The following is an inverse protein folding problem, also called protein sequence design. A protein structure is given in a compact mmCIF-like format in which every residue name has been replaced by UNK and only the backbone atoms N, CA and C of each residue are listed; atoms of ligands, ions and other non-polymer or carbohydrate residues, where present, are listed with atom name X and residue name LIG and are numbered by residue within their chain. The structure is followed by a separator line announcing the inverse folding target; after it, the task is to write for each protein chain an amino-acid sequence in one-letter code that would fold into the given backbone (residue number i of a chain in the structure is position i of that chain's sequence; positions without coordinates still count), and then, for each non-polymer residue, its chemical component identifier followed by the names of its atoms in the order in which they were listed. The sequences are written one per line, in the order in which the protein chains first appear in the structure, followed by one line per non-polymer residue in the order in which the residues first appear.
data_IF_502877517045
#
_entry.id   IF_502877517045
#
_cell.length_a   1.000
_cell.length_b   1.000
_cell.length_c   1.000
_cell.angle_alpha   90.00
_cell.angle_beta   90.00
_cell.angle_gamma   90.00
#
_symmetry.space_group_name_H-M   'P 1'
#
loop_
_entity.id
_entity.type
_entity.pdbx_description
1 polymer ?
#
# COMPACT_ATOMS: atom_id res chain seq x y z
N UNK A 1 -19.29 15.97 36.73
CA UNK A 1 -18.19 15.00 36.42
C UNK A 1 -18.47 13.44 35.69
N UNK A 2 -19.43 12.83 35.60
CA UNK A 2 -19.64 11.74 34.80
C UNK A 2 -19.64 12.21 33.28
N UNK A 3 -20.28 13.09 32.64
CA UNK A 3 -20.06 13.34 31.26
C UNK A 3 -18.46 13.65 30.39
N UNK A 4 -17.83 14.25 31.68
CA UNK A 4 -16.19 14.44 31.21
C UNK A 4 -15.48 13.37 30.76
N UNK A 5 -16.05 12.33 31.03
CA UNK A 5 -15.87 10.83 31.52
C UNK A 5 -15.84 9.80 30.09
N UNK A 6 -17.22 10.08 29.48
CA UNK A 6 -17.37 9.20 28.54
C UNK A 6 -17.04 10.02 27.11
N UNK A 7 -16.95 11.24 26.93
CA UNK A 7 -15.82 11.75 26.15
C UNK A 7 -15.03 11.80 25.76
N UNK A 8 -14.07 11.20 26.83
CA UNK A 8 -12.39 10.45 26.89
C UNK A 8 -12.54 9.19 26.07
N UNK A 9 -13.98 8.18 25.96
CA UNK A 9 -13.76 6.82 25.48
C UNK A 9 -14.02 7.03 24.15
N UNK A 10 -14.77 7.92 23.52
CA UNK A 10 -15.22 7.80 22.04
C UNK A 10 -13.98 8.49 21.26
N UNK A 11 -12.76 8.70 21.95
CA UNK A 11 -11.89 9.69 21.20
C UNK A 11 -10.88 8.25 20.31
N UNK A 12 -11.06 7.54 21.36
CA UNK A 12 -10.26 5.96 20.88
C UNK A 12 -10.36 5.05 19.78
N UNK A 13 -11.46 5.59 19.22
CA UNK A 13 -12.01 4.63 17.67
C UNK A 13 -11.04 4.82 16.64
N UNK A 14 -10.76 6.00 16.85
CA UNK A 14 -10.38 6.55 14.92
C UNK A 14 -8.75 6.23 14.66
N UNK A 15 -8.27 6.04 16.07
CA UNK A 15 -6.73 4.91 14.82
C UNK A 15 -6.86 3.53 14.65
N UNK A 16 -7.59 2.80 14.66
CA UNK A 16 -7.79 1.90 14.41
C UNK A 16 -7.19 1.00 13.12
N UNK A 17 -7.63 1.84 11.75
CA UNK A 17 -7.36 1.68 10.36
C UNK A 17 -6.11 1.82 9.94
N UNK A 18 -5.49 2.96 10.66
CA UNK A 18 -3.56 2.90 10.63
C UNK A 18 -2.71 2.21 10.97
N UNK A 19 -3.33 1.61 11.75
CA UNK A 19 -2.08 0.56 12.90
C UNK A 19 -2.46 -0.54 12.83
N UNK A 20 -3.58 -1.11 12.11
CA UNK A 20 -3.67 -2.44 11.35
C UNK A 20 -3.03 -2.35 9.76
N UNK A 21 -3.12 -1.26 9.23
CA UNK A 21 -2.18 -1.25 7.83
C UNK A 21 -0.67 -1.33 7.88
N UNK A 22 -0.11 -0.81 9.04
CA UNK A 22 1.53 -0.95 9.50
C UNK A 22 1.45 -2.76 9.68
N UNK A 23 0.46 -2.90 10.40
CA UNK A 23 0.99 -4.16 10.97
C UNK A 23 0.87 -5.54 9.43
N UNK A 24 -0.43 -5.19 9.01
CA UNK A 24 -0.45 -6.33 7.90
C UNK A 24 0.75 -6.07 6.90
N UNK A 25 1.00 -4.28 6.87
CA UNK A 25 2.14 -4.86 5.34
C UNK A 25 3.58 -5.11 6.43
N UNK A 26 4.03 -5.18 7.63
CA UNK A 26 5.24 -5.91 8.27
C UNK A 26 4.69 -7.58 8.12
N UNK A 27 3.60 -7.74 8.58
CA UNK A 27 3.07 -9.03 8.25
C UNK A 27 3.62 -9.74 6.82
N UNK A 28 3.12 -8.96 5.75
CA UNK A 28 3.41 -9.56 4.06
C UNK A 28 4.99 -9.27 3.80
N UNK A 29 5.22 -8.51 4.79
CA UNK A 29 6.92 -8.41 4.05
C UNK A 29 8.04 -9.28 4.64
N UNK A 30 7.36 -10.18 5.79
CA UNK A 30 7.91 -11.24 6.60
C UNK A 30 7.83 -12.33 5.80
N UNK A 31 6.28 -12.54 5.49
CA UNK A 31 5.94 -13.74 4.79
C UNK A 31 7.07 -13.95 3.42
N UNK A 32 7.07 -12.89 3.18
CA UNK A 32 7.78 -13.16 1.14
C UNK A 32 8.23 -11.55 0.87
N UNK A 33 9.68 -12.08 0.38
CA UNK A 33 10.85 -11.19 -0.14
C UNK A 33 10.35 -10.44 -0.85
N UNK A 34 9.10 -10.52 -1.69
CA UNK A 34 8.70 -9.53 -3.03
C UNK A 34 9.66 -9.40 -4.13
N UNK A 35 8.98 -8.76 -4.90
CA UNK A 35 9.28 -8.71 -6.18
C UNK A 35 8.97 -6.89 -6.51
N UNK A 36 10.49 -6.15 -6.45
CA UNK A 36 10.49 -5.02 -6.38
C UNK A 36 10.36 -4.32 -7.78
N UNK A 37 9.82 -3.21 -8.54
CA UNK A 37 10.47 -2.64 -9.51
C UNK A 37 10.44 -1.07 -9.01
N UNK A 38 11.54 -0.27 -9.28
CA UNK A 38 11.99 0.60 -9.07
C UNK A 38 11.51 1.70 -10.08
N UNK A 39 11.45 3.10 -10.12
CA UNK A 39 11.43 4.17 -10.94
C UNK A 39 12.10 5.17 -10.64
N UNK A 40 13.27 5.43 -11.01
CA UNK A 40 14.31 6.36 -10.55
C UNK A 40 13.40 7.91 -10.95
N UNK A 41 13.03 7.84 -12.16
CA UNK A 41 12.53 8.92 -13.49
C UNK A 41 11.02 9.54 -13.39
N UNK A 42 10.26 8.11 -11.87
CA UNK A 42 8.79 9.44 -11.90
C UNK A 42 9.24 10.14 -10.73
N UNK A 43 8.25 11.02 -10.98
CA UNK A 43 8.02 11.88 -9.84
C UNK A 43 7.06 11.70 -8.32
N UNK A 44 6.14 10.93 -8.90
CA UNK A 44 5.16 10.72 -7.12
C UNK A 44 5.79 8.88 -7.02
N UNK A 45 5.94 8.01 -8.27
CA UNK A 45 6.09 6.83 -7.46
C UNK A 45 7.32 6.21 -7.44
N UNK A 46 8.16 5.94 -6.49
CA UNK A 46 9.85 5.47 -6.50
C UNK A 46 9.57 4.34 -6.66
N UNK A 47 8.99 3.39 -5.93
CA UNK A 47 9.44 1.77 -6.34
C UNK A 47 7.11 1.21 -5.88
N UNK A 48 7.25 0.32 -6.54
CA UNK A 48 6.15 -1.02 -6.03
C UNK A 48 6.93 -2.08 -5.96
N UNK A 49 6.52 -2.81 -4.77
CA UNK A 49 7.04 -4.35 -4.07
C UNK A 49 5.66 -4.64 -4.16
N UNK A 50 5.65 -5.65 -5.18
CA UNK A 50 4.41 -7.28 -5.32
C UNK A 50 4.93 -8.15 -4.47
N UNK A 51 3.78 -8.50 -3.48
CA UNK A 51 3.79 -10.03 -2.53
C UNK A 51 2.65 -11.26 -2.94
N UNK A 52 3.34 -12.23 -2.98
CA UNK A 52 2.45 -13.43 -2.77
C UNK A 52 2.71 -14.01 -2.03
N UNK A 53 1.33 -13.84 -0.79
CA UNK A 53 1.07 -14.71 0.35
C UNK A 53 0.26 -15.57 0.61
N UNK A 54 0.35 -16.62 0.85
CA UNK A 54 -0.49 -18.10 1.16
C UNK A 54 -0.84 -18.03 2.63
N UNK A 55 -2.26 -18.02 2.68
CA UNK A 55 -2.84 -18.04 3.79
C UNK A 55 -4.08 -19.19 3.92
N UNK A 56 -4.08 -20.08 4.53
CA UNK A 56 -5.01 -21.53 4.81
C UNK A 56 -5.14 -22.32 3.00
N UNK A 57 -3.76 -21.57 2.76
CA UNK A 57 -4.28 -23.01 1.10
C UNK A 57 -4.61 -21.94 0.25
N UNK A 58 -5.39 -20.94 0.09
CA UNK A 58 -5.12 -19.58 -0.11
C UNK A 58 -4.51 -18.39 -0.50
N UNK A 59 -4.16 -18.11 -2.05
CA UNK A 59 -3.46 -17.17 -2.39
C UNK A 59 -3.95 -15.72 -2.45
N UNK A 60 -3.03 -14.66 -1.80
CA UNK A 60 -3.49 -13.17 -1.80
C UNK A 60 -2.13 -12.65 -2.07
N UNK A 61 -2.46 -11.81 -3.22
CA UNK A 61 -1.70 -10.51 -3.51
C UNK A 61 -1.64 -9.36 -3.68
N UNK A 62 -0.25 -8.94 -2.94
CA UNK A 62 -0.20 -7.80 -2.32
C UNK A 62 0.56 -6.61 -3.11
N UNK A 63 0.02 -5.30 -2.92
CA UNK A 63 1.24 -4.65 -3.82
C UNK A 63 1.40 -3.10 -2.49
N UNK A 64 2.93 -3.15 -1.99
CA UNK A 64 3.40 -1.64 -1.49
C UNK A 64 3.92 -1.11 -2.28
N UNK A 65 3.31 0.43 -2.35
CA UNK A 65 3.65 1.02 -3.60
C UNK A 65 4.44 2.33 -2.71
N UNK A 66 5.31 2.53 -2.62
CA UNK A 66 6.40 3.56 -2.26
C UNK A 66 6.05 5.30 -2.88
N UNK A 67 5.27 5.92 -2.06
CA UNK A 67 5.26 7.57 -3.02
C UNK A 67 6.11 8.30 -2.66
N UNK A 68 7.25 9.28 -3.36
CA UNK A 68 8.17 10.26 -3.30
C UNK A 68 7.39 11.54 -2.63
N UNK A 69 7.66 12.02 -1.16
CA UNK A 69 7.45 12.96 -0.63
C UNK A 69 7.98 14.14 -1.47
N UNK A 70 8.96 14.43 -1.99
CA UNK A 70 9.71 15.44 -3.27
C UNK A 70 10.08 14.45 -4.21
N UNK A 71 10.52 15.16 -5.13
CA UNK A 71 11.22 14.60 -6.67
C UNK A 71 12.64 14.14 -5.98
N UNK A 72 13.42 14.76 -4.98
CA UNK A 72 14.63 14.41 -4.57
C UNK A 72 14.80 13.45 -3.57
N UNK A 73 13.59 13.11 -3.12
CA UNK A 73 13.56 12.30 -1.59
C UNK A 73 13.84 10.74 -1.48
N UNK A 74 14.97 10.59 -1.30
CA UNK A 74 15.40 8.66 -1.13
C UNK A 74 13.97 8.38 0.28
N UNK A 75 13.55 8.97 0.81
CA UNK A 75 12.60 8.65 1.70
C UNK A 75 10.64 8.78 1.11
N UNK A 76 10.36 7.58 1.53
CA UNK A 76 8.91 7.53 0.53
C UNK A 76 7.96 7.16 1.90
N UNK A 77 6.54 7.47 1.74
CA UNK A 77 5.39 6.48 2.49
C UNK A 77 5.01 5.62 1.74
N UNK A 78 5.28 4.62 2.49
CA UNK A 78 4.34 3.40 1.69
C UNK A 78 3.45 3.01 2.38
N UNK A 79 2.65 2.61 1.37
CA UNK A 79 1.00 2.22 1.62
C UNK A 79 0.80 0.70 0.69
N UNK A 80 -0.26 -0.34 1.50
CA UNK A 80 -0.35 -1.11 1.11
C UNK A 80 -1.98 -1.32 -0.10
N UNK A 81 -1.86 -2.01 -0.70
CA UNK A 81 -2.87 -2.42 -1.75
C UNK A 81 -2.96 -4.17 -1.90
N UNK A 82 -4.52 -4.62 -1.84
CA UNK A 82 -4.84 -5.81 -1.81
C UNK A 82 -5.24 -6.12 -3.49
N UNK A 83 -4.58 -6.58 -4.26
CA UNK A 83 -4.80 -6.55 -5.54
C UNK A 83 -4.80 -8.13 -6.24
N UNK A 84 -5.43 -8.10 -7.68
CA UNK A 84 -5.74 -9.29 -8.14
C UNK A 84 -4.57 -10.33 -8.66
N UNK A 85 -4.41 -11.30 -9.11
CA UNK A 85 -2.97 -11.74 -9.64
C UNK A 85 -2.33 -11.53 -10.56
N UNK A 86 -3.26 -11.08 -11.29
CA UNK A 86 -2.38 -10.47 -12.63
C UNK A 86 -1.97 -8.55 -13.15
N UNK A 87 -2.21 -8.41 -11.71
CA UNK A 87 -2.03 -6.90 -11.62
C UNK A 87 -0.11 -6.99 -11.75
N UNK A 88 0.35 -7.34 -10.60
CA UNK A 88 2.18 -7.91 -10.80
C UNK A 88 2.35 -7.77 -12.34
N UNK A 89 2.10 -8.77 -13.25
CA UNK A 89 2.09 -8.74 -14.33
C UNK A 89 1.85 -7.67 -15.43
N UNK A 90 0.20 -6.74 -15.68
CA UNK A 90 0.40 -5.79 -16.00
C UNK A 90 1.20 -4.69 -15.71
N UNK A 91 1.23 -4.83 -14.55
CA UNK A 91 2.56 -3.09 -13.89
C UNK A 91 3.81 -2.91 -14.09
N UNK A 92 4.46 -4.72 -14.14
CA UNK A 92 5.59 -4.60 -14.93
C UNK A 92 6.38 -4.17 -16.32
N UNK A 93 4.95 -4.74 -16.99
CA UNK A 93 5.03 -4.62 -18.78
C UNK A 93 5.13 -3.00 -18.81
N UNK A 94 4.55 -1.80 -18.10
CA UNK A 94 3.90 -0.63 -18.42
C UNK A 94 4.88 0.51 -17.58
N UNK A 95 5.28 0.06 -16.33
CA UNK A 95 5.90 0.89 -15.76
C UNK A 95 6.96 2.13 -16.07
N UNK A 96 7.70 0.84 -17.11
CA UNK A 96 8.84 1.75 -17.45
C UNK A 96 8.74 3.07 -18.32
N UNK A 97 7.61 2.89 -19.00
CA UNK A 97 7.03 4.24 -19.70
C UNK A 97 6.62 5.03 -18.75
N UNK A 98 5.79 4.82 -17.90
CA UNK A 98 5.25 5.88 -16.76
C UNK A 98 4.99 4.93 -15.70
N UNK A 99 5.14 5.03 -14.31
CA UNK A 99 5.32 3.86 -13.06
C UNK A 99 4.20 5.05 -12.34
N UNK A 100 3.63 5.88 -12.55
CA UNK A 100 2.65 6.74 -12.13
C UNK A 100 1.19 6.61 -12.95
N UNK A 101 1.40 6.42 -14.42
CA UNK A 101 0.42 5.77 -15.15
C UNK A 101 0.22 4.48 -15.11
N UNK A 102 1.17 3.58 -15.00
CA UNK A 102 0.53 2.33 -14.50
C UNK A 102 -0.24 1.91 -12.80
N UNK A 103 0.73 2.72 -11.88
CA UNK A 103 -0.41 2.96 -10.57
C UNK A 103 -1.60 3.00 -10.47
N UNK A 104 -2.08 4.12 -11.65
CA UNK A 104 -3.07 4.71 -11.91
C UNK A 104 -4.35 3.51 -12.51
N UNK A 105 -3.24 2.69 -13.73
CA UNK A 105 -4.68 2.03 -13.94
C UNK A 105 -4.82 0.62 -13.68
N UNK A 106 -3.47 0.13 -12.87
CA UNK A 106 -3.21 -1.06 -12.32
C UNK A 106 -3.35 -1.56 -11.30
N UNK A 107 -3.11 -0.38 -10.27
CA UNK A 107 -2.66 -0.36 -8.72
C UNK A 107 -4.26 0.31 -7.92
N UNK A 108 -4.41 1.75 -8.43
CA UNK A 108 -5.65 2.54 -7.90
C UNK A 108 -6.92 1.76 -7.71
N UNK A 109 -6.85 1.33 -8.84
CA UNK A 109 -8.15 0.85 -8.50
C UNK A 109 -8.99 -0.31 -7.15
N UNK A 110 -8.20 -0.34 -6.39
CA UNK A 110 -8.25 -1.25 -5.76
C UNK A 110 -7.65 -0.07 -3.65
N UNK A 111 -7.87 1.09 -4.44
CA UNK A 111 -7.62 1.87 -2.64
C UNK A 111 -8.63 1.29 -1.74
N UNK A 112 -9.86 1.00 -1.72
CA UNK A 112 -10.69 0.96 -1.02
C UNK A 112 -10.86 -0.39 -0.17
N UNK A 113 -10.13 -1.60 -1.23
CA UNK A 113 -10.15 -2.97 -0.98
C UNK A 113 -9.69 -3.60 0.62
N UNK A 114 -8.64 -2.26 1.19
CA UNK A 114 -8.45 -2.80 3.00
C UNK A 114 -8.44 -0.97 3.30
N UNK A 115 -8.90 0.32 2.79
CA UNK A 115 -8.83 1.22 3.44
C UNK A 115 -7.87 1.97 3.84
N UNK A 116 -6.20 1.40 3.33
CA UNK A 116 -4.81 1.42 3.60
C UNK A 116 -4.19 2.07 2.34
N UNK A 117 -4.65 3.05 1.57
CA UNK A 117 -4.77 3.69 0.78
C UNK A 117 -4.28 5.11 1.03
N UNK A 118 -3.21 5.80 0.75
CA UNK A 118 -3.48 7.43 1.25
C UNK A 118 -4.73 8.34 0.63
N UNK A 119 -5.61 9.03 1.41
CA UNK A 119 -6.56 10.15 1.09
C UNK A 119 -5.71 11.17 -0.47
N UNK A 120 -6.55 10.52 -1.53
CA UNK A 120 -5.49 11.69 -2.70
C UNK A 120 -6.49 12.74 -3.11
#
# INVERSE_FOLDING_TARGET
MKIAFLFLLFQLSIFTNAQTCDELMEFVKNENYGTTYRSYDSDAVSKVTFYDVSIDYQSYYFAIVCFKRNNYSYNCSEYIYQVASNTKSYYSMNYRESAGKAFWKYIQPYNETLGCAPEM
#
